data_IF_410905789449
#
_entry.id   IF_410905789449
#
_cell.length_a   1.000
_cell.length_b   1.000
_cell.length_c   1.000
_cell.angle_alpha   90.00
_cell.angle_beta   90.00
_cell.angle_gamma   90.00
#
_symmetry.space_group_name_H-M   'P 1'
#
loop_
_entity.id
_entity.type
_entity.pdbx_description
1 polymer ?
#
# COMPACT_ATOMS: atom_id res chain seq x y z
N UNK A 1 2.02 9.71 -8.74
CA UNK A 1 2.89 8.65 -7.76
C UNK A 1 2.29 9.15 -6.57
N UNK A 2 2.32 8.21 -5.41
CA UNK A 2 2.28 7.95 -3.94
C UNK A 2 3.59 8.12 -3.10
N UNK A 3 3.40 8.48 -1.87
CA UNK A 3 4.96 8.84 -1.07
C UNK A 3 4.01 8.43 -0.04
N UNK A 4 4.51 7.12 0.53
CA UNK A 4 4.78 6.86 2.46
C UNK A 4 6.03 6.80 3.11
N UNK A 5 5.58 8.09 4.07
CA UNK A 5 6.81 8.11 4.75
C UNK A 5 6.58 7.60 6.15
N UNK A 6 7.96 6.48 6.43
CA UNK A 6 7.56 5.48 7.38
C UNK A 6 8.84 6.19 8.49
N UNK A 7 8.47 6.46 9.70
CA UNK A 7 9.73 7.03 10.84
C UNK A 7 10.07 5.65 10.85
N UNK A 8 11.36 5.77 11.44
CA UNK A 8 12.67 4.68 11.31
C UNK A 8 12.57 4.76 13.41
N UNK A 9 12.22 5.70 13.92
CA UNK A 9 12.77 5.67 15.31
C UNK A 9 11.34 5.25 16.55
N UNK A 10 11.59 4.52 17.04
CA UNK A 10 11.05 3.75 18.56
C UNK A 10 10.30 2.78 17.63
N UNK A 11 10.27 2.28 16.55
CA UNK A 11 9.64 1.18 15.70
C UNK A 11 10.40 0.09 16.69
N UNK A 12 9.73 -0.80 17.45
CA UNK A 12 9.95 -2.26 17.62
C UNK A 12 10.26 -3.18 17.04
N UNK A 13 9.75 -2.93 15.69
CA UNK A 13 9.06 -4.01 14.82
C UNK A 13 9.73 -3.87 13.69
N UNK A 14 11.08 -3.22 13.53
CA UNK A 14 11.59 -2.53 12.17
C UNK A 14 11.38 -3.89 11.08
N UNK A 15 11.68 -5.27 11.42
CA UNK A 15 11.36 -6.63 10.81
C UNK A 15 9.69 -6.30 9.77
N UNK A 16 9.26 -5.97 10.28
CA UNK A 16 7.56 -5.68 9.85
C UNK A 16 7.67 -4.83 8.32
N UNK A 17 8.41 -3.38 9.19
CA UNK A 17 8.42 -2.61 7.60
C UNK A 17 9.44 -3.29 6.44
N UNK A 18 10.49 -3.90 7.41
CA UNK A 18 11.53 -4.62 5.58
C UNK A 18 10.44 -5.73 5.02
N UNK A 19 9.68 -6.29 5.83
CA UNK A 19 9.24 -7.27 5.07
C UNK A 19 7.91 -6.89 3.99
N UNK A 20 7.10 -5.49 4.68
CA UNK A 20 6.11 -4.48 3.67
C UNK A 20 7.48 -4.26 2.06
N UNK A 21 8.31 -3.83 2.53
CA UNK A 21 9.41 -3.38 1.41
C UNK A 21 9.57 -4.58 0.54
N UNK A 22 10.28 -5.60 1.14
CA UNK A 22 10.62 -6.82 -0.07
C UNK A 22 9.17 -7.82 -0.40
N UNK A 23 8.42 -7.99 0.32
CA UNK A 23 7.36 -8.07 -0.64
C UNK A 23 6.66 -7.12 -2.01
N UNK A 24 6.66 -6.15 -1.76
CA UNK A 24 6.43 -4.90 -2.74
C UNK A 24 7.59 -4.84 -3.78
N UNK A 25 8.66 -4.79 -3.67
CA UNK A 25 9.61 -5.09 -4.65
C UNK A 25 10.12 -5.99 -5.19
N UNK A 26 9.69 -7.57 -4.56
CA UNK A 26 10.04 -8.60 -4.94
C UNK A 26 8.84 -9.11 -6.16
N UNK A 27 7.86 -8.80 -5.46
CA UNK A 27 6.24 -9.11 -6.00
C UNK A 27 5.49 -8.32 -7.30
N UNK A 28 5.73 -8.51 -8.25
CA UNK A 28 4.95 -7.34 -9.06
C UNK A 28 3.39 -8.24 -9.90
N UNK A 29 2.48 -7.70 -9.74
CA UNK A 29 1.22 -8.56 -9.62
C UNK A 29 0.24 -7.02 -9.84
N UNK A 30 -0.91 -7.32 -10.86
CA UNK A 30 -1.44 -6.55 -11.55
C UNK A 30 -2.19 -5.81 -10.30
N UNK A 31 -2.79 -6.97 -9.06
CA UNK A 31 -3.80 -6.73 -7.61
C UNK A 31 -2.75 -6.36 -6.08
N UNK A 32 -1.45 -6.04 -6.67
CA UNK A 32 -0.67 -5.58 -5.59
C UNK A 32 -0.14 -4.22 -6.35
N UNK A 33 -0.31 -2.74 -5.10
CA UNK A 33 0.76 -1.31 -5.78
C UNK A 33 2.13 -1.61 -5.95
N UNK A 34 2.08 -0.99 -6.88
CA UNK A 34 3.64 -1.16 -7.68
C UNK A 34 4.33 -0.38 -6.92
N UNK A 35 5.23 -0.88 -6.12
CA UNK A 35 7.12 -0.22 -5.75
C UNK A 35 7.41 0.34 -6.98
N UNK A 36 7.67 1.62 -6.76
CA UNK A 36 8.77 2.62 -7.96
C UNK A 36 10.02 2.64 -7.13
N UNK A 37 10.37 3.02 -6.19
CA UNK A 37 11.58 2.99 -5.26
C UNK A 37 11.02 3.48 -3.58
N UNK A 38 12.78 3.82 -3.20
CA UNK A 38 12.58 4.38 -1.72
C UNK A 38 13.94 4.52 -1.51
N UNK A 39 13.57 5.47 -0.50
CA UNK A 39 14.75 6.78 -0.50
C UNK A 39 14.71 6.79 1.62
N UNK A 40 16.22 6.63 2.02
CA UNK A 40 16.10 6.90 3.37
C UNK A 40 16.68 8.36 3.51
N UNK A 41 15.81 8.92 3.87
CA UNK A 41 15.60 10.57 4.15
C UNK A 41 15.90 11.20 5.62
N UNK A 42 17.10 11.38 6.23
CA UNK A 42 17.28 11.78 7.57
C UNK A 42 16.83 10.21 8.26
N UNK A 43 15.67 10.04 9.21
CA UNK A 43 15.75 8.62 10.32
C UNK A 43 14.22 7.92 9.42
N UNK A 44 13.92 8.71 8.08
CA UNK A 44 12.38 8.62 7.59
C UNK A 44 12.50 7.73 6.58
N UNK A 45 11.63 6.37 6.09
CA UNK A 45 12.06 5.83 4.80
C UNK A 45 10.95 6.04 3.67
N UNK A 46 10.98 6.67 2.78
CA UNK A 46 10.54 6.97 2.05
C UNK A 46 9.99 5.99 1.15
N UNK A 47 8.62 5.48 0.82
CA UNK A 47 8.29 5.04 -0.50
C UNK A 47 7.31 5.10 -1.50
N UNK A 48 8.10 5.35 -2.67
CA UNK A 48 7.77 6.15 -3.75
C UNK A 48 6.60 4.53 -4.62
N UNK A 49 5.24 4.63 -4.81
CA UNK A 49 4.44 3.64 -5.14
C UNK A 49 3.41 4.51 -6.36
N UNK A 50 2.78 4.24 -6.95
CA UNK A 50 2.15 4.33 -8.12
C UNK A 50 0.80 5.00 -7.33
N UNK A 51 0.19 5.92 -7.93
CA UNK A 51 -0.91 6.71 -7.53
C UNK A 51 -2.21 5.79 -7.63
N UNK A 52 -2.77 5.50 -6.63
CA UNK A 52 -4.23 5.20 -7.05
C UNK A 52 -5.35 5.99 -6.80
N UNK A 53 -5.95 6.60 -7.95
CA UNK A 53 -6.82 7.91 -7.76
C UNK A 53 -8.19 7.51 -7.13
N UNK A 54 -8.55 6.33 -7.30
CA UNK A 54 -9.89 5.45 -6.66
C UNK A 54 -10.06 5.38 -5.43
N UNK A 55 -9.01 6.29 -4.61
CA UNK A 55 -9.79 6.30 -3.18
C UNK A 55 -9.02 5.00 -2.81
N UNK A 56 -9.86 4.59 -1.19
CA UNK A 56 -9.86 3.52 -0.57
C UNK A 56 -11.22 2.62 -0.47
N UNK A 57 -11.22 1.23 -0.75
CA UNK A 57 -12.71 0.36 -0.45
C UNK A 57 -12.67 0.54 1.14
N UNK A 58 -12.54 1.16 1.83
CA UNK A 58 -12.91 1.63 3.43
C UNK A 58 -13.74 3.49 3.41
N UNK A 59 -13.35 3.89 2.16
CA UNK A 59 -14.26 5.21 1.56
C UNK A 59 -15.70 4.79 1.03
N UNK A 60 -15.71 3.78 0.48
CA UNK A 60 -16.65 3.19 -0.49
C UNK A 60 -17.70 2.67 0.39
N UNK A 61 -17.50 1.75 0.86
CA UNK A 61 -18.07 0.47 2.34
C UNK A 61 -18.75 2.23 3.36
N UNK A 62 -18.27 3.50 3.70
CA UNK A 62 -19.00 4.01 4.49
C UNK A 62 -19.90 4.76 3.59
N UNK A 63 -19.96 5.50 1.88
CA UNK A 63 -20.62 6.18 1.38
C UNK A 63 -21.83 5.68 0.85
N UNK A 64 -21.27 4.19 0.74
CA UNK A 64 -22.39 3.36 -0.39
C UNK A 64 -22.49 1.72 0.33
N UNK A 65 -23.22 1.27 -0.34
CA UNK A 65 -23.73 -0.36 -0.07
C UNK A 65 -23.51 -1.04 -1.54
N UNK A 66 -22.43 -1.96 -1.24
CA UNK A 66 -22.08 -2.65 -2.47
C UNK A 66 -22.98 -3.65 -2.90
N UNK A 67 -23.49 -4.00 -4.03
CA UNK A 67 -24.23 -5.23 -4.62
C UNK A 67 -23.10 -6.42 -4.56
N UNK A 68 -24.08 -7.59 -3.89
CA UNK A 68 -23.31 -9.03 -4.05
C UNK A 68 -22.13 -8.79 -5.47
N UNK A 69 -22.53 -8.44 -6.50
CA UNK A 69 -22.22 -8.61 -7.71
C UNK A 69 -20.45 -7.50 -7.91
N UNK A 70 -20.75 -6.56 -6.83
CA UNK A 70 -19.63 -5.48 -7.03
C UNK A 70 -18.74 -6.11 -5.69
N UNK A 71 -19.11 -6.99 -4.67
CA UNK A 71 -18.38 -7.16 -3.28
C UNK A 71 -17.45 -9.14 -4.26
N UNK A 72 -18.02 -9.54 -5.31
CA UNK A 72 -17.66 -10.45 -6.17
C UNK A 72 -16.23 -10.36 -6.82
N UNK A 73 -16.27 -9.03 -7.47
CA UNK A 73 -15.72 -8.36 -8.39
C UNK A 73 -13.94 -7.88 -7.54
N UNK A 74 -14.33 -7.33 -5.94
CA UNK A 74 -13.50 -7.37 -4.87
C UNK A 74 -12.68 -8.71 -4.74
N UNK A 75 -13.05 -9.14 -4.59
CA UNK A 75 -12.97 -10.43 -3.82
C UNK A 75 -12.03 -11.88 -4.59
N UNK A 76 -12.54 -11.37 -5.86
CA UNK A 76 -12.12 -12.32 -7.09
C UNK A 76 -10.75 -11.57 -7.57
N UNK A 77 -10.10 -10.65 -7.51
CA UNK A 77 -9.16 -10.07 -7.49
C UNK A 77 -7.44 -10.87 -7.08
#
# INVERSE_FOLDING_TARGET
VAIKKINLQGMTNKELTMNELMVMKINRSPNLVNYLDSYLVDKELWLVMEYMDGGTLSDVIKETYMSEGEIAAVSTQ
#
